data_IF_894395832196
#
_entry.id   IF_894395832196
#
_cell.length_a   1.000
_cell.length_b   1.000
_cell.length_c   1.000
_cell.angle_alpha   90.00
_cell.angle_beta   90.00
_cell.angle_gamma   90.00
#
_symmetry.space_group_name_H-M   'P 1'
#
loop_
_entity.id
_entity.type
_entity.pdbx_description
1 polymer ?
#
# COMPACT_ATOMS: atom_id res chain seq x y z
N UNK A 1 4.89 -2.17 -9.45
CA UNK A 1 4.07 -1.39 -8.66
C UNK A 1 4.73 -1.96 -7.04
N UNK A 2 3.83 -1.05 -6.50
CA UNK A 2 4.40 -0.71 -4.75
C UNK A 2 3.11 -0.33 -4.05
N UNK A 3 3.30 -1.44 -3.19
CA UNK A 3 2.25 -1.52 -2.38
C UNK A 3 2.74 -0.90 -0.38
N UNK A 4 1.93 0.17 -0.40
CA UNK A 4 2.32 0.89 0.80
C UNK A 4 1.44 0.33 1.83
N UNK A 5 1.38 -0.14 3.28
CA UNK A 5 1.22 -1.00 4.02
C UNK A 5 1.18 -0.60 5.74
N UNK A 6 0.22 -0.95 6.24
CA UNK A 6 1.08 -0.78 8.10
C UNK A 6 1.16 -2.32 8.01
N UNK A 7 2.02 -3.20 8.70
CA UNK A 7 1.93 -4.63 8.76
C UNK A 7 0.94 -5.30 9.97
N UNK A 8 0.58 -4.75 10.94
CA UNK A 8 -0.38 -5.21 11.61
C UNK A 8 -2.06 -4.79 11.02
N UNK A 9 -2.01 -4.20 9.86
CA UNK A 9 -3.39 -3.54 9.25
C UNK A 9 -3.78 -4.86 8.74
N UNK A 10 -5.43 -5.30 9.17
CA UNK A 10 -6.32 -6.00 8.24
C UNK A 10 -6.56 -6.69 6.73
N UNK A 11 -7.06 -4.66 6.58
CA UNK A 11 -7.00 -4.80 5.12
C UNK A 11 -5.79 -4.48 4.17
N UNK A 12 -4.35 -4.48 5.02
CA UNK A 12 -3.44 -4.43 3.89
C UNK A 12 -3.04 -6.02 3.55
N UNK A 13 -3.37 -7.14 4.36
CA UNK A 13 -3.25 -8.12 4.09
C UNK A 13 -3.87 -8.71 3.33
N UNK A 14 -5.46 -8.33 3.28
CA UNK A 14 -6.02 -8.30 1.88
C UNK A 14 -5.84 -7.82 0.67
N UNK A 15 -4.95 -6.65 0.27
CA UNK A 15 -4.79 -6.13 -0.32
C UNK A 15 -3.22 -6.89 -0.84
N UNK A 16 -2.38 -7.52 0.01
CA UNK A 16 -1.37 -8.65 -0.18
C UNK A 16 -1.67 -9.61 -1.07
N UNK A 17 -2.61 -10.49 -0.40
CA UNK A 17 -2.81 -11.81 -0.63
C UNK A 17 -3.17 -12.10 -2.12
N UNK A 18 -3.79 -11.46 -2.79
CA UNK A 18 -4.02 -11.62 -4.29
C UNK A 18 -2.59 -11.10 -5.27
N UNK A 19 -2.16 -11.04 -4.55
CA UNK A 19 -0.41 -10.78 -5.43
C UNK A 19 0.05 -12.08 -5.09
N UNK A 20 0.03 -12.51 -4.06
CA UNK A 20 0.92 -14.16 -3.31
C UNK A 20 0.11 -14.96 -4.29
N UNK A 21 -1.47 -14.65 -4.43
CA UNK A 21 -2.48 -15.66 -5.06
C UNK A 21 -2.19 -16.14 -6.91
N UNK A 22 -1.89 -15.02 -7.05
CA UNK A 22 -1.64 -15.13 -8.77
C UNK A 22 0.05 -14.98 -9.09
N UNK A 23 0.82 -15.06 -8.11
CA UNK A 23 2.66 -15.02 -8.32
C UNK A 23 2.52 -13.78 -9.12
N UNK A 24 2.24 -13.04 -8.69
CA UNK A 24 2.30 -11.74 -9.53
C UNK A 24 3.35 -10.33 -8.12
N UNK A 25 4.66 -10.04 -8.77
CA UNK A 25 5.34 -9.25 -7.87
C UNK A 25 5.15 -7.77 -7.48
N UNK A 26 4.96 -7.76 -6.45
CA UNK A 26 4.79 -6.30 -5.72
C UNK A 26 5.98 -5.94 -4.43
N UNK A 27 6.47 -4.43 -4.97
CA UNK A 27 7.42 -4.52 -3.80
C UNK A 27 6.51 -3.92 -2.74
N UNK A 28 6.30 -4.30 -1.35
CA UNK A 28 6.30 -3.57 0.06
C UNK A 28 6.96 -2.73 0.65
N UNK A 29 5.99 -1.71 0.91
CA UNK A 29 6.59 -0.90 1.65
C UNK A 29 5.73 -0.45 2.90
N UNK A 30 6.47 -0.82 4.68
CA UNK A 30 5.99 -0.48 5.08
C UNK A 30 6.24 0.90 5.29
N UNK A 31 5.06 1.24 6.16
CA UNK A 31 5.05 2.89 6.68
C UNK A 31 5.12 2.54 8.11
N UNK A 32 5.28 4.02 8.59
CA UNK A 32 5.39 3.67 10.57
C UNK A 32 3.70 4.56 10.53
N UNK A 33 3.31 3.87 11.43
CA UNK A 33 1.61 4.05 11.52
C UNK A 33 1.92 5.62 11.86
N UNK A 34 2.34 6.51 12.78
CA UNK A 34 3.03 8.16 12.98
C UNK A 34 3.02 8.86 11.55
N UNK A 35 3.42 8.33 10.32
CA UNK A 35 3.77 8.55 9.29
C UNK A 35 2.41 8.99 8.57
N UNK A 36 1.99 9.98 8.84
CA UNK A 36 0.53 10.97 8.61
C UNK A 36 0.81 11.40 6.90
N UNK A 37 2.45 12.08 6.97
CA UNK A 37 2.53 13.05 5.74
C UNK A 37 2.38 12.04 4.27
N UNK A 38 3.50 11.15 4.59
CA UNK A 38 3.66 9.92 3.05
C UNK A 38 2.07 9.94 2.63
N UNK A 39 1.17 9.35 3.63
CA UNK A 39 -0.16 8.63 2.70
C UNK A 39 -1.05 9.82 2.38
N UNK A 40 -0.48 10.53 3.33
CA UNK A 40 -1.47 11.80 2.52
C UNK A 40 -0.94 12.38 1.09
N UNK A 41 0.32 12.65 1.06
CA UNK A 41 1.08 13.16 0.00
C UNK A 41 0.34 12.47 -1.28
N UNK A 42 0.03 10.99 -1.16
CA UNK A 42 -0.04 10.10 -2.62
C UNK A 42 -1.70 9.59 -2.44
N UNK A 43 -2.94 10.22 -1.52
CA UNK A 43 -4.04 9.69 -1.64
C UNK A 43 -4.71 10.66 -0.59
N UNK A 44 -4.90 12.10 -0.23
CA UNK A 44 -5.00 12.88 0.13
C UNK A 44 -5.56 12.77 2.01
N UNK A 45 -5.07 11.78 2.40
CA UNK A 45 -5.63 11.28 3.57
C UNK A 45 -4.50 10.12 4.21
N UNK A 46 -4.65 10.00 5.60
CA UNK A 46 -3.67 8.99 6.11
C UNK A 46 -4.52 7.35 6.46
N UNK A 47 -4.54 6.89 5.44
CA UNK A 47 -4.80 5.34 5.04
C UNK A 47 -4.00 5.00 4.52
N UNK A 48 -4.13 3.43 4.49
CA UNK A 48 -3.63 2.13 4.04
C UNK A 48 -4.64 0.87 3.65
N UNK A 49 -4.14 0.19 2.63
CA UNK A 49 -3.63 0.09 1.78
C UNK A 49 -2.70 1.04 0.83
N UNK A 50 -1.71 1.53 0.04
CA UNK A 50 -2.14 2.52 -0.84
C UNK A 50 -1.04 1.38 -1.94
N UNK A 51 -2.05 1.01 -3.09
CA UNK A 51 -0.75 1.14 -4.60
C UNK A 51 -0.92 1.55 -5.18
N UNK A 52 0.52 1.98 -5.70
CA UNK A 52 1.13 2.74 -6.64
C UNK A 52 1.37 1.50 -8.01
N UNK A 53 0.43 1.76 -9.32
CA UNK A 53 0.74 1.68 -10.38
C UNK A 53 2.07 1.58 -11.17
N UNK A 54 2.33 1.35 -12.14
CA UNK A 54 3.21 1.37 -12.95
C UNK A 54 3.35 2.76 -13.69
N UNK A 55 2.55 3.35 -13.95
CA UNK A 55 2.33 4.87 -14.21
C UNK A 55 2.29 5.73 -13.37
N UNK A 56 2.97 5.72 -12.56
CA UNK A 56 3.05 6.38 -10.64
C UNK A 56 1.50 6.80 -10.36
N UNK A 57 0.66 6.53 -10.58
CA UNK A 57 -0.60 6.79 -10.04
C UNK A 57 -0.89 5.97 -8.59
N UNK A 58 -1.35 6.68 -8.02
CA UNK A 58 -1.64 6.03 -6.58
C UNK A 58 -3.42 5.50 -6.70
N UNK A 59 -3.58 4.27 -6.32
CA UNK A 59 -4.92 4.16 -5.71
C UNK A 59 -5.14 3.81 -4.20
N UNK A 60 -5.96 3.91 -3.16
CA UNK A 60 -6.45 4.10 -1.99
C UNK A 60 -7.03 2.40 -2.06
#
# INVERSE_FOLDING_TARGET
MKLYIYDHCPYCLKARMIFGLKNIPVELHVLLNDDAETPTRMVGQKQVPILQKDDSRYMP
#
